data_IF_010212800041
#
_entry.id   IF_010212800041
#
_cell.length_a   1.000
_cell.length_b   1.000
_cell.length_c   1.000
_cell.angle_alpha   90.00
_cell.angle_beta   90.00
_cell.angle_gamma   90.00
#
_symmetry.space_group_name_H-M   'P 1'
#
loop_
_entity.id
_entity.type
_entity.pdbx_description
1 polymer ?
#
# COMPACT_ATOMS: atom_id res chain seq x y z
N UNK A 1 10.06 -2.98 59.71
CA UNK A 1 9.87 -2.93 58.66
C UNK A 1 10.14 -3.81 57.56
N UNK A 2 8.59 -3.83 57.28
CA UNK A 2 8.49 -4.67 56.23
C UNK A 2 8.87 -4.57 54.88
N UNK A 3 9.57 -4.60 53.74
CA UNK A 3 9.76 -3.92 52.51
C UNK A 3 8.02 -5.10 51.58
N UNK A 4 7.72 -4.14 51.45
CA UNK A 4 6.37 -4.16 50.30
C UNK A 4 7.02 -4.24 49.00
N UNK A 5 7.00 -5.08 48.28
CA UNK A 5 7.76 -5.24 46.77
C UNK A 5 6.54 -5.10 45.75
N UNK A 6 6.24 -3.87 45.30
CA UNK A 6 4.82 -3.66 44.77
C UNK A 6 5.73 -4.15 43.28
N UNK A 7 4.66 -5.31 42.54
CA UNK A 7 4.94 -5.86 41.77
C UNK A 7 4.14 -5.12 40.46
N UNK A 8 4.58 -4.28 39.93
CA UNK A 8 3.94 -3.73 38.80
C UNK A 8 3.62 -4.48 37.67
N UNK A 9 2.64 -4.66 37.52
CA UNK A 9 2.13 -5.68 36.36
C UNK A 9 1.72 -5.06 35.45
N UNK A 10 2.52 -5.04 34.48
CA UNK A 10 2.49 -4.73 32.81
C UNK A 10 0.75 -5.08 32.39
N UNK A 11 0.09 -4.26 31.60
CA UNK A 11 -0.55 -4.30 31.40
C UNK A 11 -0.72 -4.90 30.43
N UNK A 12 -2.05 -6.68 30.44
CA UNK A 12 -2.56 -7.02 29.54
C UNK A 12 -2.28 -6.42 28.40
N UNK A 13 -1.46 -6.37 27.29
CA UNK A 13 -1.81 -6.10 25.88
C UNK A 13 -2.60 -7.30 25.11
N UNK A 14 -3.99 -7.04 25.15
CA UNK A 14 -4.62 -7.97 24.23
C UNK A 14 -4.48 -7.98 22.92
N UNK A 15 -4.22 -8.83 22.13
CA UNK A 15 -3.26 -9.12 21.35
C UNK A 15 -4.20 -8.43 19.49
N UNK A 16 -3.53 -7.29 19.39
CA UNK A 16 -4.89 -6.97 18.44
C UNK A 16 -5.03 -7.75 17.14
N UNK A 17 -6.40 -7.67 16.78
CA UNK A 17 -7.42 -8.31 15.88
C UNK A 17 -6.62 -7.54 14.45
N UNK A 18 -6.37 -6.58 14.45
CA UNK A 18 -5.52 -6.00 13.10
C UNK A 18 -4.28 -5.95 12.95
N UNK A 19 -4.46 -6.61 11.49
CA UNK A 19 -2.79 -6.95 10.74
C UNK A 19 -2.73 -5.86 9.93
N UNK A 20 -1.16 -5.63 10.20
CA UNK A 20 -0.56 -4.72 9.43
C UNK A 20 -0.31 -5.18 8.28
N UNK A 21 -0.51 -4.40 7.48
CA UNK A 21 0.26 -4.80 5.83
C UNK A 21 0.99 -3.80 5.03
N UNK A 22 1.88 -3.31 6.16
CA UNK A 22 2.04 -1.88 5.40
C UNK A 22 3.80 -2.57 5.55
N UNK A 23 4.48 -1.77 4.41
CA UNK A 23 6.19 -1.87 4.71
C UNK A 23 6.64 -1.33 5.94
N UNK A 24 7.67 -1.52 6.25
CA UNK A 24 8.42 -0.43 7.03
C UNK A 24 9.13 0.51 5.78
N UNK A 25 8.98 1.81 6.86
CA UNK A 25 10.21 2.83 5.95
C UNK A 25 11.62 2.46 6.13
N UNK A 26 13.14 2.45 5.57
CA UNK A 26 13.99 2.17 6.05
C UNK A 26 14.73 2.47 4.84
N UNK A 27 16.04 2.85 5.11
CA UNK A 27 17.25 3.61 4.53
C UNK A 27 17.60 2.59 3.56
N UNK A 28 17.49 2.90 2.16
CA UNK A 28 17.76 2.08 0.30
C UNK A 28 16.75 0.69 0.73
N UNK A 29 15.87 1.22 0.95
CA UNK A 29 14.31 0.01 0.80
C UNK A 29 13.76 0.09 -0.73
N UNK A 30 13.88 -0.96 -0.93
CA UNK A 30 13.04 -1.06 -2.87
C UNK A 30 12.09 0.25 -2.88
N UNK A 31 12.74 1.16 -4.20
CA UNK A 31 11.93 1.96 -4.88
C UNK A 31 11.92 2.01 -5.97
N UNK A 32 11.54 3.04 -6.84
CA UNK A 32 10.96 2.69 -8.44
C UNK A 32 13.09 3.02 -8.89
N UNK A 33 13.32 2.01 -10.16
CA UNK A 33 14.52 2.66 -10.42
C UNK A 33 15.17 4.24 -10.76
N UNK A 34 14.56 5.15 -11.46
CA UNK A 34 14.71 6.35 -11.47
C UNK A 34 14.57 7.18 -9.86
N UNK A 35 13.74 6.66 -8.96
CA UNK A 35 13.75 7.75 -7.74
C UNK A 35 15.40 7.58 -7.10
N UNK A 36 15.28 8.13 -6.26
CA UNK A 36 16.34 8.88 -5.38
C UNK A 36 15.88 8.18 -4.28
N UNK A 37 16.96 7.31 -3.49
CA UNK A 37 16.72 5.98 -2.45
C UNK A 37 16.42 6.68 -1.40
N UNK A 38 15.54 6.64 -0.49
CA UNK A 38 14.89 6.64 0.66
C UNK A 38 15.81 7.07 1.72
N UNK A 39 16.05 7.68 2.68
CA UNK A 39 16.87 8.46 3.43
C UNK A 39 15.98 8.80 5.11
N UNK A 40 16.43 7.66 6.07
CA UNK A 40 16.32 8.14 7.14
C UNK A 40 17.49 8.45 8.04
N UNK A 41 17.50 9.31 8.61
CA UNK A 41 18.55 9.69 9.61
C UNK A 41 18.51 10.29 10.80
N UNK A 42 18.64 9.35 11.79
CA UNK A 42 19.00 9.79 13.33
C UNK A 42 19.38 11.34 13.71
N UNK A 43 19.14 12.33 13.81
CA UNK A 43 19.84 13.61 13.58
C UNK A 43 19.89 13.95 15.13
N UNK A 44 18.85 13.14 16.35
CA UNK A 44 19.40 12.90 17.46
C UNK A 44 18.90 11.69 18.37
N UNK A 45 19.61 11.42 19.64
CA UNK A 45 19.48 10.35 19.90
C UNK A 45 19.42 10.08 21.48
N UNK A 46 18.62 9.69 21.95
CA UNK A 46 18.66 9.85 24.19
C UNK A 46 19.94 8.76 24.38
N UNK A 47 20.04 7.73 23.13
CA UNK A 47 21.12 6.75 23.56
C UNK A 47 22.36 7.18 23.17
N UNK A 48 22.94 8.36 23.23
CA UNK A 48 24.23 8.88 22.72
C UNK A 48 23.81 10.22 23.44
N UNK A 49 23.25 10.53 24.25
CA UNK A 49 22.97 11.67 25.47
C UNK A 49 22.18 12.95 24.73
N UNK A 50 21.62 12.62 23.86
CA UNK A 50 20.79 14.22 23.29
C UNK A 50 19.64 13.98 24.03
N UNK A 51 18.72 15.16 24.22
CA UNK A 51 17.62 15.55 25.19
C UNK A 51 16.22 14.78 24.34
N UNK A 52 16.54 14.46 23.42
CA UNK A 52 15.26 13.40 23.04
C UNK A 52 15.82 13.30 21.69
N UNK A 53 15.17 11.62 21.25
CA UNK A 53 15.43 11.04 19.70
C UNK A 53 14.57 11.86 18.49
N UNK A 54 15.25 12.15 17.72
CA UNK A 54 14.55 12.66 16.20
C UNK A 54 15.44 12.21 14.85
N UNK A 55 14.48 11.65 13.99
CA UNK A 55 15.08 11.64 13.13
C UNK A 55 14.21 12.38 11.68
N UNK A 56 15.21 12.56 10.79
CA UNK A 56 14.87 13.24 9.38
C UNK A 56 14.56 12.55 8.30
N UNK A 57 13.38 12.78 7.33
CA UNK A 57 13.60 11.74 6.43
C UNK A 57 13.28 12.38 5.21
N UNK A 58 14.09 11.67 3.87
CA UNK A 58 14.54 12.19 2.41
C UNK A 58 13.59 11.26 2.36
N UNK A 59 12.65 11.03 1.24
CA UNK A 59 11.82 10.86 0.38
C UNK A 59 10.80 10.63 -0.74
N UNK A 60 10.18 10.14 -1.14
CA UNK A 60 9.29 10.05 -2.69
C UNK A 60 7.78 10.04 -2.42
N UNK A 61 6.80 11.01 -2.45
CA UNK A 61 5.54 10.55 -2.41
C UNK A 61 4.90 9.01 -2.34
N UNK A 62 5.69 8.39 -3.37
CA UNK A 62 5.33 6.79 -3.26
C UNK A 62 6.32 6.22 -2.87
N UNK A 63 6.87 6.58 -2.17
CA UNK A 63 7.74 5.73 -1.13
C UNK A 63 7.16 4.51 -0.09
N UNK A 64 7.43 3.32 0.08
CA UNK A 64 6.77 2.50 0.83
C UNK A 64 5.14 2.18 0.49
N UNK A 65 4.27 1.42 1.80
CA UNK A 65 3.23 1.58 1.39
C UNK A 65 2.61 3.06 1.23
N UNK A 66 1.66 3.18 0.02
CA UNK A 66 0.87 4.53 0.06
C UNK A 66 -0.09 4.28 -0.63
N UNK A 67 -0.59 5.74 -1.39
CA UNK A 67 -1.91 5.82 -2.08
C UNK A 67 -2.05 6.84 -3.30
N UNK A 68 -1.86 6.71 -4.29
CA UNK A 68 -2.00 7.76 -5.25
C UNK A 68 -3.32 8.24 -5.60
N UNK A 69 -2.92 9.45 -5.60
CA UNK A 69 -4.21 10.28 -6.14
C UNK A 69 -4.64 10.64 -7.72
N UNK A 70 -5.62 11.00 -8.41
CA UNK A 70 -5.88 11.21 -9.71
C UNK A 70 -4.88 12.02 -9.78
N UNK A 71 -4.31 13.11 -9.45
CA UNK A 71 -3.53 13.94 -9.99
C UNK A 71 -2.20 13.75 -10.40
N UNK A 72 -1.51 12.57 -9.80
CA UNK A 72 -0.81 11.31 -10.49
C UNK A 72 -0.45 11.28 -11.67
N UNK A 73 -1.57 10.75 -12.77
CA UNK A 73 -1.03 10.81 -13.96
C UNK A 73 -2.42 11.72 -14.55
N UNK A 74 -3.25 11.95 -14.25
CA UNK A 74 -4.40 12.76 -14.31
C UNK A 74 -4.41 14.58 -14.21
N UNK A 75 -4.39 15.17 -15.81
CA UNK A 75 -3.92 16.47 -15.39
C UNK A 75 -5.38 17.53 -14.85
N UNK A 76 -5.12 17.93 -13.91
CA UNK A 76 -6.12 18.71 -13.30
C UNK A 76 -6.55 17.52 -12.11
N UNK A 77 -6.47 16.37 -12.02
CA UNK A 77 -7.15 15.24 -11.03
C UNK A 77 -6.74 15.85 -9.39
N UNK A 78 -7.89 15.03 -8.93
CA UNK A 78 -8.06 15.34 -7.42
C UNK A 78 -6.30 14.98 -7.16
N UNK A 79 -5.53 15.54 -5.65
CA UNK A 79 -4.89 15.52 -4.88
C UNK A 79 -5.02 15.04 -4.14
N UNK A 80 -3.95 14.05 -3.29
CA UNK A 80 -4.33 13.16 -1.65
C UNK A 80 -4.99 13.79 -0.65
N UNK A 81 -4.96 15.05 -0.65
CA UNK A 81 -5.54 15.87 1.03
C UNK A 81 -7.20 16.20 0.21
N UNK A 82 -7.58 15.93 -0.73
CA UNK A 82 -8.96 16.08 -1.42
C UNK A 82 -9.51 14.09 -1.73
N UNK A 83 -8.88 13.54 -1.09
CA UNK A 83 -9.28 11.89 -0.81
C UNK A 83 -10.39 11.92 0.08
N UNK A 84 -12.05 11.60 -0.12
CA UNK A 84 -12.62 11.13 0.21
C UNK A 84 -12.20 10.09 1.47
N UNK A 85 -12.41 10.24 3.01
CA UNK A 85 -12.26 9.51 4.08
C UNK A 85 -12.66 7.65 3.96
N UNK A 86 -14.20 7.89 3.20
CA UNK A 86 -14.64 6.42 3.57
C UNK A 86 -14.54 5.88 1.90
N UNK A 87 -13.34 6.60 1.27
CA UNK A 87 -12.49 5.52 -0.02
C UNK A 87 -11.44 4.53 0.34
N UNK A 88 -10.92 4.83 1.50
CA UNK A 88 -10.02 3.61 2.23
C UNK A 88 -10.08 3.42 3.39
N UNK A 89 -11.49 3.84 3.99
CA UNK A 89 -11.97 2.84 5.32
C UNK A 89 -13.18 2.36 4.54
N UNK A 90 -12.96 0.75 5.72
CA UNK A 90 -14.38 0.03 5.08
C UNK A 90 -14.08 -1.68 4.89
N UNK A 91 -14.93 -2.31 4.17
CA UNK A 91 -15.07 -3.48 4.13
C UNK A 91 -14.54 -3.61 2.66
N UNK A 92 -13.56 -4.36 2.56
CA UNK A 92 -12.20 -5.11 1.63
C UNK A 92 -12.05 -6.69 1.07
N UNK A 93 -11.77 -6.67 0.04
CA UNK A 93 -11.39 -8.10 -0.05
C UNK A 93 -10.08 -8.35 -0.59
N UNK A 94 -9.63 -9.21 -0.18
CA UNK A 94 -8.25 -10.02 -0.20
C UNK A 94 -8.63 -11.18 -1.15
N UNK A 95 -8.48 -10.91 -2.47
CA UNK A 95 -8.04 -12.13 -4.27
C UNK A 95 -6.73 -12.43 -4.19
N UNK A 96 -6.83 -13.55 -4.20
CA UNK A 96 -5.41 -14.53 -4.20
C UNK A 96 -5.35 -14.82 -6.39
N UNK A 97 -4.68 -13.71 -6.55
CA UNK A 97 -3.63 -14.30 -7.70
C UNK A 97 -3.16 -15.32 -8.06
N UNK A 98 -3.56 -16.49 -9.37
CA UNK A 98 -2.65 -17.31 -9.23
C UNK A 98 -1.22 -17.33 -10.67
N UNK A 99 -2.06 -16.40 -11.76
CA UNK A 99 -1.01 -15.91 -12.54
C UNK A 99 0.18 -15.50 -11.94
N UNK A 100 1.31 -15.92 -12.75
CA UNK A 100 2.55 -15.84 -11.86
C UNK A 100 2.92 -14.44 -13.19
N UNK A 101 2.79 -14.06 -13.79
CA UNK A 101 2.96 -12.81 -15.02
C UNK A 101 2.28 -11.72 -14.56
N UNK A 102 1.23 -11.77 -14.76
CA UNK A 102 0.17 -10.67 -14.93
C UNK A 102 -1.41 -10.75 -14.50
N UNK A 103 -2.16 -9.64 -13.67
CA UNK A 103 -3.67 -10.29 -13.34
C UNK A 103 -4.16 -9.68 -15.22
N UNK A 104 -4.97 -10.48 -15.70
CA UNK A 104 -5.87 -10.56 -16.74
C UNK A 104 -7.55 -10.76 -16.17
N UNK A 105 -8.14 -9.84 -17.03
CA UNK A 105 -9.83 -10.36 -16.73
C UNK A 105 -10.25 -11.74 -16.84
N UNK A 106 -9.53 -12.83 -17.43
CA UNK A 106 -10.15 -14.37 -17.63
C UNK A 106 -9.95 -14.21 -16.19
N UNK A 107 -8.94 -14.23 -15.06
CA UNK A 107 -8.80 -14.66 -13.99
C UNK A 107 -9.66 -13.53 -13.44
N UNK A 108 -9.91 -12.25 -13.46
CA UNK A 108 -10.82 -11.67 -12.69
C UNK A 108 -12.27 -12.18 -12.65
N UNK A 109 -12.50 -12.46 -13.86
CA UNK A 109 -14.22 -13.12 -14.39
C UNK A 109 -14.39 -14.19 -13.66
N UNK A 110 -13.39 -14.72 -12.94
CA UNK A 110 -14.01 -16.07 -11.85
C UNK A 110 -14.37 -15.33 -10.40
N UNK A 111 -13.88 -14.23 -10.23
CA UNK A 111 -14.62 -13.38 -8.86
C UNK A 111 -15.54 -12.86 -9.22
N UNK A 112 -16.90 -13.30 -8.57
CA UNK A 112 -18.05 -11.88 -8.47
C UNK A 112 -17.84 -10.67 -7.98
N UNK A 113 -16.68 -9.70 -8.86
CA UNK A 113 -16.42 -8.16 -8.37
C UNK A 113 -17.71 -7.38 -8.72
N UNK A 114 -18.40 -6.78 -7.25
CA UNK A 114 -19.69 -6.15 -6.94
C UNK A 114 -18.78 -4.36 -7.00
N UNK A 115 -19.66 -3.51 -7.73
CA UNK A 115 -19.53 -1.80 -7.32
C UNK A 115 -19.47 -1.60 -6.49
N UNK A 116 -18.09 -0.73 -6.07
CA UNK A 116 -17.91 0.00 -5.16
C UNK A 116 -17.04 -0.86 -3.94
N UNK A 117 -16.50 -2.01 -4.45
CA UNK A 117 -15.79 -2.62 -4.13
C UNK A 117 -14.32 -2.63 -3.71
N UNK A 118 -13.27 -2.45 -2.38
CA UNK A 118 -12.41 -2.07 -2.50
C UNK A 118 -11.56 -3.81 -2.37
N UNK A 119 -10.60 -3.60 -3.23
CA UNK A 119 -10.09 -5.10 -3.72
C UNK A 119 -8.60 -5.25 -3.29
N UNK A 120 -7.92 -5.68 -2.57
CA UNK A 120 -6.61 -6.27 -2.28
C UNK A 120 -6.14 -7.36 -3.29
N UNK A 121 -5.27 -7.08 -4.07
CA UNK A 121 -4.30 -8.41 -4.61
C UNK A 121 -3.26 -8.79 -4.00
N UNK A 122 -4.15 -10.10 -3.88
CA UNK A 122 -2.27 -11.12 -3.00
C UNK A 122 -1.86 -11.75 -4.25
N UNK A 123 -0.69 -11.30 -4.64
CA UNK A 123 -0.02 -12.15 -5.59
C UNK A 123 1.47 -12.56 -5.36
N UNK A 124 2.32 -13.06 -6.03
CA UNK A 124 3.37 -13.84 -5.67
C UNK A 124 4.48 -12.53 -5.31
N UNK A 125 4.41 -11.41 -5.50
CA UNK A 125 5.08 -10.52 -5.45
C UNK A 125 5.22 -10.70 -3.30
N UNK A 126 4.08 -10.34 -2.86
CA UNK A 126 4.49 -10.16 -1.53
C UNK A 126 5.45 -11.25 -0.39
N UNK A 127 5.83 -12.42 -1.15
CA UNK A 127 6.69 -13.16 -0.18
C UNK A 127 8.01 -12.84 -0.57
N UNK A 128 8.06 -12.38 -1.80
CA UNK A 128 9.33 -11.96 -2.34
C UNK A 128 10.18 -10.38 -2.02
N UNK A 129 9.30 -9.85 -2.67
CA UNK A 129 9.58 -8.26 -2.96
C UNK A 129 10.13 -7.23 -1.39
N UNK A 130 9.61 -8.11 -0.29
CA UNK A 130 9.78 -8.22 0.91
C UNK A 130 11.07 -8.42 1.71
N UNK A 131 11.98 -9.48 1.15
CA UNK A 131 12.88 -10.29 1.52
C UNK A 131 13.92 -9.62 0.74
N UNK A 132 13.85 -8.64 0.14
CA UNK A 132 15.17 -7.58 -0.33
C UNK A 132 14.98 -6.29 -0.64
N UNK A 133 15.96 -5.32 -0.58
CA UNK A 133 15.67 -4.24 -0.77
C UNK A 133 15.99 -4.04 -2.55
N UNK A 134 16.12 -4.86 -3.46
CA UNK A 134 16.98 -4.60 -4.48
C UNK A 134 15.12 -4.82 -5.55
N UNK A 135 14.96 -3.91 -6.53
CA UNK A 135 13.71 -3.50 -7.21
C UNK A 135 13.91 -4.95 -7.69
N UNK A 136 12.76 -5.85 -8.27
CA UNK A 136 12.68 -6.83 -8.61
C UNK A 136 11.32 -6.45 -9.98
N UNK A 137 11.94 -6.62 -11.40
CA UNK A 137 10.91 -6.39 -12.53
C UNK A 137 10.72 -7.22 -13.04
N UNK A 138 10.33 -8.23 -12.49
CA UNK A 138 9.64 -9.55 -12.76
C UNK A 138 8.80 -9.80 -12.16
N UNK A 139 7.95 -8.90 -11.24
CA UNK A 139 6.68 -8.98 -10.64
C UNK A 139 5.34 -9.13 -11.53
N UNK A 140 4.73 -9.39 -10.66
CA UNK A 140 3.20 -9.68 -10.93
C UNK A 140 2.48 -8.25 -11.54
N UNK A 141 2.12 -7.79 -12.70
CA UNK A 141 1.60 -6.61 -12.49
C UNK A 141 0.31 -6.80 -13.15
N UNK A 142 -0.55 -5.82 -13.20
CA UNK A 142 -2.27 -5.39 -13.44
C UNK A 142 -2.28 -4.86 -15.39
N UNK A 143 -2.53 -6.26 -15.33
CA UNK A 143 -2.90 -5.70 -16.88
C UNK A 143 -3.72 -4.67 -17.78
N UNK A 144 -3.31 -3.73 -18.56
CA UNK A 144 -4.06 -2.45 -18.98
C UNK A 144 -5.45 -2.89 -19.25
N UNK A 145 -5.85 -4.51 -19.95
CA UNK A 145 -7.27 -5.02 -20.04
C UNK A 145 -8.29 -5.22 -18.78
N UNK A 146 -6.73 -5.87 -17.71
CA UNK A 146 -7.81 -5.96 -16.15
C UNK A 146 -8.17 -4.28 -15.71
N UNK A 147 -7.27 -3.63 -15.65
CA UNK A 147 -8.06 -2.31 -15.62
C UNK A 147 -8.97 -1.59 -15.81
N UNK A 148 -9.07 -1.81 -17.30
CA UNK A 148 -10.30 -1.49 -17.98
C UNK A 148 -11.10 -2.56 -16.98
N UNK A 149 -11.48 -3.69 -17.07
CA UNK A 149 -12.34 -4.50 -16.12
C UNK A 149 -12.94 -3.96 -15.22
N UNK A 150 -11.75 -3.47 -14.59
CA UNK A 150 -12.20 -2.96 -13.30
C UNK A 150 -12.84 -1.25 -13.10
N UNK A 151 -12.84 -0.85 -13.66
CA UNK A 151 -12.96 0.02 -14.76
C UNK A 151 -14.78 0.17 -14.26
N UNK A 152 -14.69 -0.90 -15.63
CA UNK A 152 -16.21 -1.82 -15.81
C UNK A 152 -17.22 -2.36 -14.99
N UNK A 153 -16.55 -2.75 -13.76
CA UNK A 153 -16.73 -3.13 -12.10
C UNK A 153 -17.57 -1.92 -11.20
N UNK A 154 -16.84 -0.52 -11.82
CA UNK A 154 -17.01 0.29 -11.39
C UNK A 154 -16.63 0.33 -9.18
N UNK A 155 -15.28 -0.86 -9.41
CA UNK A 155 -14.86 -0.66 -8.05
C UNK A 155 -14.25 0.94 -7.29
N UNK A 156 -14.58 0.84 -6.19
CA UNK A 156 -14.50 1.74 -5.49
C UNK A 156 -12.68 2.26 -5.22
N UNK A 157 -11.95 0.83 -5.29
CA UNK A 157 -10.78 1.01 -4.57
C UNK A 157 -9.49 0.28 -4.78
N UNK A 158 -8.46 0.09 -5.45
CA UNK A 158 -7.52 -1.11 -5.39
C UNK A 158 -6.12 -0.95 -4.68
N UNK A 159 -5.98 -2.60 -4.06
CA UNK A 159 -4.47 -2.37 -3.62
C UNK A 159 -4.03 -3.43 -3.97
N UNK A 160 -2.17 -3.22 -3.91
CA UNK A 160 -1.32 -4.03 -4.72
C UNK A 160 0.03 -4.43 -3.72
N UNK A 161 0.87 -5.87 -4.43
CA UNK A 161 1.46 -5.97 -3.10
C UNK A 161 2.64 -5.91 -3.65
N UNK A 162 2.86 -5.36 -4.57
CA UNK A 162 4.23 -4.53 -4.78
C UNK A 162 4.17 -2.58 -4.98
N UNK A 163 5.58 -2.12 -5.67
CA UNK A 163 5.74 -0.89 -5.04
C UNK A 163 5.08 -0.15 -6.74
N UNK A 164 4.50 -0.67 -7.41
CA UNK A 164 3.60 -0.43 -8.61
C UNK A 164 2.27 -1.81 -9.34
N UNK A 165 1.35 -0.98 -9.73
CA UNK A 165 0.61 -1.92 -10.29
C UNK A 165 1.03 -2.26 -12.08
N UNK A 166 1.72 -1.05 -12.67
CA UNK A 166 2.04 -1.41 -13.59
C UNK A 166 3.10 -1.97 -14.12
N UNK A 167 3.56 -2.52 -15.26
CA UNK A 167 4.44 -3.02 -15.61
C UNK A 167 5.85 -2.03 -15.85
N UNK A 168 7.37 -2.52 -15.19
CA UNK A 168 8.31 -1.71 -15.71
C UNK A 168 8.68 -1.93 -16.49
N UNK A 169 8.82 -3.19 -17.30
CA UNK A 169 9.12 -3.41 -18.94
C UNK A 169 8.25 -3.41 -20.31
N UNK A 170 6.68 -2.70 -19.65
CA UNK A 170 6.20 -1.97 -20.72
C UNK A 170 5.63 -0.89 -20.16
N UNK A 171 6.36 0.93 -20.31
CA UNK A 171 6.06 1.71 -19.74
C UNK A 171 5.01 2.27 -20.51
N UNK A 172 4.14 1.79 -21.39
CA UNK A 172 3.09 1.82 -21.37
C UNK A 172 2.25 1.40 -21.09
N UNK A 173 2.06 0.40 -20.35
CA UNK A 173 1.20 -0.54 -19.48
C UNK A 173 1.06 0.48 -18.44
N UNK A 174 2.27 0.91 -17.35
CA UNK A 174 2.67 1.86 -16.29
C UNK A 174 1.33 2.99 -16.43
N UNK A 175 1.26 3.79 -17.42
CA UNK A 175 0.82 4.85 -17.69
C UNK A 175 -0.81 4.63 -17.98
N UNK A 176 -0.89 3.67 -19.13
CA UNK A 176 -2.59 3.37 -19.08
C UNK A 176 -3.14 2.70 -17.96
N UNK A 177 -2.53 1.77 -17.63
CA UNK A 177 -3.64 1.04 -15.68
C UNK A 177 -3.75 2.13 -15.17
N UNK A 178 -2.99 2.99 -14.69
CA UNK A 178 -3.02 4.13 -13.65
C UNK A 178 -3.92 5.46 -14.81
N UNK A 179 -4.06 5.89 -15.44
CA UNK A 179 -4.59 6.12 -16.27
C UNK A 179 -6.17 5.83 -16.36
N UNK A 180 -6.73 4.44 -16.30
CA UNK A 180 -7.52 4.11 -16.15
C UNK A 180 -7.99 3.86 -15.23
N UNK A 181 -7.42 3.45 -14.47
CA UNK A 181 -8.09 3.97 -12.99
C UNK A 181 -8.36 5.84 -12.46
N UNK A 182 -7.43 6.00 -12.52
CA UNK A 182 -7.17 6.88 -11.72
C UNK A 182 -8.46 8.04 -12.22
N UNK A 183 -8.12 8.10 -13.72
CA UNK A 183 -9.64 9.03 -14.21
C UNK A 183 -10.96 8.75 -13.96
N UNK A 184 -10.81 7.62 -13.52
CA UNK A 184 -12.36 7.37 -12.86
C UNK A 184 -12.41 7.31 -11.36
N UNK A 185 -11.65 7.88 -10.78
CA UNK A 185 -11.59 8.18 -9.50
C UNK A 185 -11.50 6.77 -8.56
N UNK A 186 -11.06 5.54 -9.29
CA UNK A 186 -10.51 4.86 -8.41
C UNK A 186 -9.20 4.85 -8.28
N UNK A 187 -9.29 5.10 -6.55
CA UNK A 187 -7.47 5.09 -6.07
C UNK A 187 -6.99 3.74 -6.09
N UNK A 188 -5.35 4.09 -5.98
CA UNK A 188 -4.35 2.70 -5.73
C UNK A 188 -3.81 2.74 -4.36
N UNK A 189 -3.91 2.00 -3.97
CA UNK A 189 -2.96 1.32 -3.02
C UNK A 189 -1.89 0.54 -3.11
N UNK A 190 -0.61 1.03 -3.04
CA UNK A 190 0.78 0.06 -3.43
C UNK A 190 1.80 -0.19 -2.04
N UNK A 191 2.50 -0.94 -2.49
CA UNK A 191 3.54 -1.33 -1.30
C UNK A 191 2.62 -2.40 -0.30
N UNK A 192 1.53 -2.91 -0.36
CA UNK A 192 0.88 -3.87 0.89
C UNK A 192 2.09 -5.15 0.84
N UNK A 193 1.62 -5.69 2.24
CA UNK A 193 2.58 -6.94 2.41
C UNK A 193 1.38 -7.65 2.72
N UNK A 194 1.41 -8.13 1.92
CA UNK A 194 -0.12 -9.63 2.37
C UNK A 194 0.43 -10.49 2.37
N UNK A 195 1.84 -11.10 2.12
CA UNK A 195 2.49 -12.56 2.70
C UNK A 195 1.83 -13.71 3.66
N UNK A 196 1.28 -12.86 4.80
CA UNK A 196 0.90 -13.63 5.67
C UNK A 196 -1.09 -13.75 5.94
N UNK A 197 -1.30 -12.85 4.73
CA UNK A 197 -3.09 -12.52 4.76
C UNK A 197 -3.53 -13.71 3.99
N UNK A 198 -4.52 -14.27 4.24
CA UNK A 198 -5.19 -15.18 3.23
C UNK A 198 -5.87 -14.52 2.66
N UNK A 199 -7.00 -14.85 1.20
CA UNK A 199 -8.09 -14.04 0.48
C UNK A 199 -9.26 -14.71 1.68
N UNK A 200 -9.75 -13.50 1.33
CA UNK A 200 -11.22 -13.55 1.83
C UNK A 200 -11.89 -12.25 2.58
N UNK A 201 -12.39 -11.98 3.08
CA UNK A 201 -13.15 -10.26 3.72
C UNK A 201 -12.30 -9.71 4.41
N UNK A 202 -12.41 -8.42 4.85
CA UNK A 202 -11.64 -7.92 5.83
C UNK A 202 -12.53 -6.36 6.11
N UNK A 203 -12.17 -5.93 7.06
CA UNK A 203 -11.91 -3.91 6.87
C UNK A 203 -11.03 -3.53 6.83
N UNK A 204 -10.66 -2.85 6.46
CA UNK A 204 -9.44 -1.74 5.94
C UNK A 204 -9.51 -0.74 6.36
N UNK A 205 -8.11 -0.26 6.93
CA UNK A 205 -8.20 1.11 7.29
C UNK A 205 -7.02 1.56 6.25
N UNK A 206 -6.75 2.18 5.48
CA UNK A 206 -5.40 2.89 5.02
C UNK A 206 -5.76 4.64 4.29
N UNK A 207 -5.43 5.49 5.36
CA UNK A 207 -5.17 6.64 5.43
C UNK A 207 -3.94 7.46 4.87
N UNK A 208 -3.44 7.81 4.21
CA UNK A 208 -2.77 8.43 3.55
C UNK A 208 -2.28 9.59 4.35
N UNK A 209 -0.70 10.16 4.64
CA UNK A 209 -0.63 11.58 5.02
C UNK A 209 -1.18 12.79 4.38
N UNK A 210 -1.78 13.77 4.52
CA UNK A 210 -2.79 14.82 4.26
C UNK A 210 -1.43 15.34 3.36
N UNK A 211 -1.02 15.37 2.41
CA UNK A 211 0.10 16.51 2.09
C UNK A 211 -0.81 17.23 0.67
N UNK A 212 -0.68 18.25 0.73
CA UNK A 212 -1.65 19.54 0.49
C UNK A 212 -0.88 19.78 -0.95
N UNK A 213 -1.78 19.57 -1.70
CA UNK A 213 -1.58 19.16 -3.61
C UNK A 213 -0.95 18.27 -4.47
N UNK A 214 -0.94 16.85 -2.97
CA UNK A 214 -0.11 15.62 -3.02
C UNK A 214 -0.37 15.25 -4.17
N UNK A 215 0.65 14.57 -5.01
CA UNK A 215 0.13 13.23 -6.35
C UNK A 215 0.43 11.98 -5.40
N UNK A 216 0.78 11.45 -4.27
CA UNK A 216 0.18 10.72 -3.47
C UNK A 216 0.94 10.79 -1.95
N UNK A 217 0.39 9.92 -0.93
CA UNK A 217 0.87 10.09 0.09
C UNK A 217 0.99 8.62 0.47
N UNK A 218 2.36 8.60 1.58
CA UNK A 218 2.58 7.59 2.37
C UNK A 218 1.41 7.36 3.29
N UNK A 219 0.86 5.98 3.61
CA UNK A 219 0.08 5.21 4.27
C UNK A 219 0.33 4.46 5.32
N UNK A 220 -0.11 4.32 6.14
CA UNK A 220 -0.38 2.74 7.52
C UNK A 220 -2.01 2.38 6.77
N UNK A 221 -1.26 0.74 6.27
CA UNK A 221 -2.60 -0.03 5.93
C UNK A 221 -2.78 -1.08 6.98
N UNK A 222 -3.81 -1.40 7.64
CA UNK A 222 -4.17 -2.09 8.24
C UNK A 222 -5.25 -2.46 7.95
N UNK A 223 -5.84 -4.00 8.53
CA UNK A 223 -6.84 -4.93 7.68
C UNK A 223 -7.32 -5.83 9.15
N UNK A 224 -8.48 -6.23 9.61
CA UNK A 224 -9.08 -7.40 10.24
C UNK A 224 -9.78 -8.40 9.43
N UNK A 225 -10.15 -9.70 9.99
CA UNK A 225 -11.17 -9.95 9.34
C UNK A 225 -12.59 -9.32 9.64
N UNK A 226 -13.42 -9.35 8.78
CA UNK A 226 -15.20 -9.02 8.86
C UNK A 226 -16.26 -9.81 9.32
#
# INVERSE_FOLDING_TARGET
>A
MSKDSGSSRRPHVQKSQWIDISIPLRNNMVHWPTDDPTVVKRIKDVDRGDPVTMSEMTLISHTGTHIDAPLHFIYGGNSIDKMPLDTAIGRARVIGIKDTTSIKPTELAHYDIQRGERILFKTRNSPRVYQTDKFIDDYVYLSTEAAHFLVEKNVRMIGFDYISIGCYRLESNVKETHEALLSRGIWIIEGLNLSGVKAGKYELICLPIKLERGDAGMARAIIRPA
#
